data_IF_502776424050
#
_entry.id   IF_502776424050
#
_cell.length_a   1.000
_cell.length_b   1.000
_cell.length_c   1.000
_cell.angle_alpha   90.00
_cell.angle_beta   90.00
_cell.angle_gamma   90.00
#
_symmetry.space_group_name_H-M   'P 1'
#
loop_
_entity.id
_entity.type
_entity.pdbx_description
1 polymer ?
#
# COMPACT_ATOMS: atom_id res chain seq x y z
N UNK A 1 -2.06 -3.94 -1.74
CA UNK A 1 -1.72 -3.38 0.21
C UNK A 1 -2.73 -3.22 0.97
N UNK A 2 -4.36 -3.10 0.55
CA UNK A 2 -5.07 -2.70 1.48
C UNK A 2 -5.28 -3.67 2.10
N UNK A 3 -5.21 -5.30 1.79
CA UNK A 3 -5.45 -6.50 2.55
C UNK A 3 -4.20 -5.97 3.69
N UNK A 4 -3.10 -5.78 3.50
CA UNK A 4 -2.20 -5.59 4.82
C UNK A 4 -2.94 -3.97 5.76
N UNK A 5 -3.50 -3.23 5.37
CA UNK A 5 -3.32 -2.27 6.17
C UNK A 5 -4.84 -2.73 7.25
N UNK A 6 -5.76 -3.70 6.31
CA UNK A 6 -6.73 -4.82 7.22
C UNK A 6 -6.03 -5.59 8.41
N UNK A 7 -5.09 -6.38 7.54
CA UNK A 7 -4.41 -7.22 9.01
C UNK A 7 -3.94 -6.73 9.72
N UNK A 8 -3.64 -5.33 9.80
CA UNK A 8 -3.02 -4.25 11.04
C UNK A 8 -3.73 -3.99 12.01
N UNK A 9 -5.26 -4.17 11.62
CA UNK A 9 -6.12 -3.47 12.18
C UNK A 9 -6.49 -2.22 11.65
N UNK A 10 -6.43 -1.59 10.66
CA UNK A 10 -6.74 -0.55 10.13
C UNK A 10 -8.05 -0.71 8.73
N UNK A 11 -8.41 -1.94 9.39
CA UNK A 11 -9.82 -1.77 8.40
C UNK A 11 -10.39 -3.40 8.94
N UNK A 12 -11.74 -3.60 8.41
CA UNK A 12 -12.58 -4.55 9.14
C UNK A 12 -12.33 -6.09 8.66
N UNK A 13 -12.34 -7.00 9.20
CA UNK A 13 -12.90 -8.48 8.29
C UNK A 13 -14.17 -9.07 8.21
N UNK A 14 -14.71 -8.26 9.36
CA UNK A 14 -16.14 -8.23 10.09
C UNK A 14 -16.54 -7.22 10.16
N UNK A 15 -18.13 -7.19 10.23
CA UNK A 15 -19.07 -5.49 10.50
C UNK A 15 -18.38 -4.89 11.58
N UNK A 16 -18.29 -5.55 12.96
CA UNK A 16 -18.06 -5.38 13.63
C UNK A 16 -17.05 -4.70 14.56
N UNK A 17 -15.76 -5.26 13.46
CA UNK A 17 -14.51 -5.27 14.07
C UNK A 17 -14.19 -3.75 14.42
N UNK A 18 -13.13 -3.29 15.37
CA UNK A 18 -13.09 -2.09 15.90
C UNK A 18 -11.47 -1.62 14.96
N UNK A 19 -11.37 -0.92 13.97
CA UNK A 19 -10.50 0.05 13.90
C UNK A 19 -9.54 0.69 14.83
N UNK A 20 -8.37 0.11 14.41
CA UNK A 20 -7.04 0.96 15.04
C UNK A 20 -6.59 2.22 13.98
N UNK A 21 -7.13 3.24 14.50
CA UNK A 21 -6.53 4.90 13.40
C UNK A 21 -4.96 5.43 13.43
N UNK A 22 -4.70 3.96 14.21
CA UNK A 22 -2.97 4.77 14.54
C UNK A 22 -1.88 3.94 13.13
N UNK A 23 -2.53 2.69 12.70
CA UNK A 23 -1.76 1.68 11.78
C UNK A 23 -1.99 1.80 10.29
N UNK A 24 -1.37 1.77 9.53
CA UNK A 24 -0.98 1.66 8.72
C UNK A 24 -0.06 1.68 7.51
N UNK A 25 -0.32 2.49 6.09
CA UNK A 25 1.02 2.75 5.49
C UNK A 25 1.19 4.18 4.87
N UNK A 26 2.24 5.10 4.63
CA UNK A 26 2.37 6.23 4.53
C UNK A 26 3.95 6.01 3.43
N UNK A 27 3.76 7.27 2.70
CA UNK A 27 5.11 7.69 2.42
C UNK A 27 5.47 6.32 0.97
N UNK A 28 4.40 5.93 0.68
CA UNK A 28 3.96 4.69 -0.74
C UNK A 28 4.68 5.59 -1.59
N UNK A 29 6.18 4.84 -2.35
CA UNK A 29 6.49 5.22 -3.61
C UNK A 29 5.24 4.77 -4.49
N UNK A 30 5.21 6.13 -5.77
CA UNK A 30 4.36 6.06 -6.69
C UNK A 30 4.63 4.82 -8.26
N UNK A 31 3.80 4.37 -8.99
CA UNK A 31 3.95 3.94 -10.02
C UNK A 31 5.09 4.48 -10.77
N UNK A 32 6.26 3.89 -11.07
CA UNK A 32 7.20 4.67 -12.05
C UNK A 32 8.63 5.57 -11.08
N UNK A 33 8.30 5.19 -9.64
CA UNK A 33 9.49 5.94 -8.84
C UNK A 33 10.18 4.98 -9.43
N UNK A 34 11.87 5.54 -9.63
CA UNK A 34 12.93 4.87 -9.33
C UNK A 34 13.42 4.97 -7.84
N UNK A 35 14.02 3.22 -7.71
CA UNK A 35 14.63 3.34 -5.87
C UNK A 35 15.71 2.31 -6.59
N UNK A 36 17.21 2.56 -5.15
CA UNK A 36 18.24 2.20 -5.04
C UNK A 36 17.54 0.90 -3.98
N UNK A 37 19.03 -0.21 -4.00
CA UNK A 37 19.11 -1.27 -2.49
C UNK A 37 19.14 -0.26 -1.60
N UNK A 38 17.83 -0.97 -0.53
CA UNK A 38 18.16 -0.17 0.50
C UNK A 38 17.47 0.69 0.82
N UNK A 39 16.27 1.48 -0.20
CA UNK A 39 15.29 2.88 0.05
C UNK A 39 14.12 1.86 -0.02
N UNK A 40 13.20 2.60 1.16
CA UNK A 40 12.10 2.25 1.40
C UNK A 40 11.16 2.06 0.39
N UNK A 41 10.13 1.39 0.26
CA UNK A 41 8.94 1.00 -0.47
C UNK A 41 7.54 2.43 -0.43
N UNK A 42 7.79 1.50 1.40
CA UNK A 42 6.98 2.43 2.09
C UNK A 42 6.97 2.54 3.41
N UNK A 43 6.09 3.26 4.58
CA UNK A 43 6.72 3.75 5.97
C UNK A 43 5.57 2.35 6.37
N UNK A 44 5.63 1.49 7.38
CA UNK A 44 4.42 0.98 8.08
C UNK A 44 4.62 1.99 9.42
N UNK A 45 2.97 1.94 9.71
CA UNK A 45 2.95 2.24 11.09
C UNK A 45 2.19 1.08 11.93
N UNK A 46 2.71 0.72 13.33
CA UNK A 46 1.88 -0.69 13.81
C UNK A 46 2.21 -0.81 15.08
N UNK A 47 1.64 -1.71 15.98
CA UNK A 47 1.73 -1.44 17.48
C UNK A 47 2.98 -2.08 17.92
N UNK A 48 3.21 -2.81 17.06
CA UNK A 48 4.23 -4.17 17.52
C UNK A 48 5.19 -4.70 16.28
N UNK A 49 6.57 -4.50 16.61
CA UNK A 49 7.34 -4.74 15.71
C UNK A 49 7.13 -5.96 14.53
N UNK A 50 6.17 -7.16 15.34
CA UNK A 50 5.95 -8.34 14.54
C UNK A 50 4.71 -7.92 13.37
N UNK A 51 4.10 -7.33 14.06
CA UNK A 51 2.90 -6.18 12.73
C UNK A 51 3.66 -5.74 11.90
N UNK A 52 4.35 -5.11 12.08
CA UNK A 52 5.30 -4.19 11.11
C UNK A 52 6.06 -5.42 9.88
N UNK A 53 6.80 -5.83 10.48
CA UNK A 53 7.48 -7.16 9.70
C UNK A 53 6.25 -7.70 8.90
N UNK A 54 5.14 -8.37 9.22
CA UNK A 54 4.17 -8.94 8.87
C UNK A 54 3.82 -8.13 7.29
N UNK A 55 3.61 -6.99 7.29
CA UNK A 55 2.73 -5.65 6.91
C UNK A 55 4.08 -5.97 6.25
N UNK A 56 5.31 -5.40 6.41
CA UNK A 56 6.36 -4.94 5.60
C UNK A 56 6.67 -6.23 4.24
N UNK A 57 6.25 -7.27 4.79
CA UNK A 57 6.34 -8.58 3.38
C UNK A 57 5.31 -8.38 2.68
N UNK A 58 3.59 -7.97 3.10
CA UNK A 58 2.85 -7.95 2.37
C UNK A 58 3.19 -6.81 1.69
N UNK A 59 3.73 -5.54 1.93
CA UNK A 59 3.86 -3.83 1.12
C UNK A 59 4.92 -4.64 -0.43
N UNK A 60 6.44 -5.84 0.25
CA UNK A 60 7.40 -6.24 -1.00
C UNK A 60 6.45 -6.74 -1.48
N UNK A 61 6.04 -8.41 -0.80
CA UNK A 61 5.13 -8.98 -1.99
C UNK A 61 4.07 -8.32 -3.29
N UNK A 62 3.87 -6.70 -2.63
CA UNK A 62 2.95 -6.36 -3.67
C UNK A 62 3.52 -5.53 -4.61
N UNK A 63 4.70 -4.81 -4.66
CA UNK A 63 5.02 -4.38 -5.84
C UNK A 63 6.32 -4.94 -6.73
N UNK A 64 5.75 -4.70 -7.84
CA UNK A 64 6.70 -5.61 -8.83
C UNK A 64 8.17 -4.09 -9.12
N UNK A 65 8.91 -4.37 -9.23
CA UNK A 65 10.32 -3.98 -9.55
C UNK A 65 10.87 -4.40 -11.44
N UNK A 66 10.85 -3.32 -11.74
CA UNK A 66 11.29 -3.07 -13.07
C UNK A 66 12.33 -2.74 -13.65
N UNK A 67 13.38 -3.10 -14.60
CA UNK A 67 14.23 -2.43 -15.34
C UNK A 67 14.03 -0.88 -16.23
N UNK A 68 12.53 -0.96 -16.78
CA UNK A 68 12.53 0.11 -16.89
C UNK A 68 11.31 0.77 -16.52
N UNK A 69 11.11 2.40 -16.84
CA UNK A 69 9.81 2.99 -16.26
C UNK A 69 8.53 2.98 -17.31
N UNK A 70 7.80 2.06 -16.44
CA UNK A 70 6.20 1.49 -17.15
C UNK A 70 5.69 3.01 -17.71
N UNK A 71 4.97 3.22 -18.86
CA UNK A 71 4.23 4.30 -19.42
C UNK A 71 3.29 4.76 -18.69
N UNK A 72 3.43 5.76 -18.78
CA UNK A 72 2.00 6.74 -17.55
C UNK A 72 0.68 6.25 -17.70
N UNK A 73 -0.46 5.93 -17.36
CA UNK A 73 -1.76 5.75 -17.77
C UNK A 73 -2.38 7.04 -17.21
N UNK A 74 -3.36 7.03 -18.08
CA UNK A 74 -4.42 7.89 -17.13
C UNK A 74 -5.29 7.40 -15.79
N UNK A 75 -5.14 8.35 -14.79
CA UNK A 75 -5.98 8.05 -13.74
C UNK A 75 -7.33 8.49 -13.83
N UNK A 76 -8.20 9.17 -14.89
CA UNK A 76 -9.05 9.26 -15.25
C UNK A 76 -9.32 8.25 -16.63
N UNK A 77 -10.10 7.18 -17.10
CA UNK A 77 -10.14 6.52 -17.86
C UNK A 77 -10.69 7.62 -19.21
N UNK A 78 -12.50 7.42 -18.58
CA UNK A 78 -13.54 8.43 -19.17
C UNK A 78 -14.32 8.71 -18.13
N UNK A 79 -15.16 9.88 -18.29
CA UNK A 79 -16.34 10.53 -18.29
C UNK A 79 -17.76 9.75 -18.75
N UNK A 80 -19.15 9.44 -18.31
CA UNK A 80 -19.98 8.89 -18.78
C UNK A 80 -20.90 10.17 -18.28
N UNK A 81 -21.37 10.63 -19.90
CA UNK A 81 -22.50 11.22 -19.30
C UNK A 81 -23.85 11.13 -19.49
N UNK A 82 -25.10 11.29 -18.62
CA UNK A 82 -25.66 11.32 -19.08
C UNK A 82 -26.40 11.77 -20.91
N UNK A 83 -27.14 11.11 -21.28
CA UNK A 83 -27.61 11.73 -22.97
C UNK A 83 -29.02 12.77 -22.61
#
# INVERSE_FOLDING_TARGET
IGLAVVTLGGGRSHPDDRIDHAVGLTRLLPVGAELRAGEALALVHARTDAEAETAAAAVRAAYTIGSSKPPAEKTVLRRILAR
#
